data_IF_209130507274
#
_entry.id   IF_209130507274
#
_cell.length_a   1.000
_cell.length_b   1.000
_cell.length_c   1.000
_cell.angle_alpha   90.00
_cell.angle_beta   90.00
_cell.angle_gamma   90.00
#
_symmetry.space_group_name_H-M   'P 1'
#
loop_
_entity.id
_entity.type
_entity.pdbx_description
1 polymer ?
#
# COMPACT_ATOMS: atom_id res chain seq x y z
N UNK A 1 -11.99 -33.39 -28.12
CA UNK A 1 -12.43 -32.97 -27.19
C UNK A 1 -11.83 -31.36 -27.12
N UNK A 2 -12.30 -30.19 -28.02
CA UNK A 2 -10.80 -29.05 -28.08
C UNK A 2 -12.02 -28.21 -27.55
N UNK A 3 -12.02 -27.81 -26.27
CA UNK A 3 -12.91 -26.77 -25.53
C UNK A 3 -11.75 -25.92 -24.73
N UNK A 4 -11.69 -24.86 -24.94
CA UNK A 4 -10.95 -24.10 -24.13
C UNK A 4 -9.43 -23.55 -24.32
N UNK A 5 -8.75 -23.46 -25.70
CA UNK A 5 -7.86 -22.68 -25.91
C UNK A 5 -8.08 -21.31 -26.20
N UNK A 6 -9.16 -21.00 -26.83
CA UNK A 6 -9.39 -19.94 -27.33
C UNK A 6 -10.35 -18.73 -26.58
N UNK A 7 -9.75 -18.08 -25.79
CA UNK A 7 -10.18 -16.72 -25.36
C UNK A 7 -9.60 -16.82 -24.06
N UNK A 8 -7.64 -16.79 -23.80
CA UNK A 8 -6.72 -15.76 -23.43
C UNK A 8 -6.55 -14.33 -23.98
N UNK A 9 -7.24 -13.85 -24.43
CA UNK A 9 -7.55 -12.77 -25.09
C UNK A 9 -7.82 -11.66 -24.22
N UNK A 10 -7.54 -11.42 -23.61
CA UNK A 10 -7.54 -10.19 -22.32
C UNK A 10 -7.63 -8.77 -23.23
N UNK A 11 -8.60 -7.89 -22.99
CA UNK A 11 -8.74 -6.63 -23.93
C UNK A 11 -8.31 -5.86 -22.88
N UNK A 12 -8.00 -5.69 -21.07
CA UNK A 12 -7.75 -4.46 -20.92
C UNK A 12 -6.63 -4.60 -19.90
N UNK A 13 -5.90 -4.45 -20.68
CA UNK A 13 -4.23 -3.99 -19.77
C UNK A 13 -4.38 -3.13 -18.39
N UNK A 14 -4.64 -3.91 -17.12
CA UNK A 14 -4.27 -3.75 -15.84
C UNK A 14 -3.42 -2.27 -15.92
N UNK A 15 -3.33 -0.81 -15.48
CA UNK A 15 -2.36 -0.55 -15.70
C UNK A 15 -1.81 -0.81 -14.03
N UNK A 16 -0.44 -0.54 -13.14
CA UNK A 16 -0.06 -0.52 -11.76
C UNK A 16 -1.31 0.05 -10.76
N UNK A 17 -1.57 1.41 -10.96
CA UNK A 17 -2.83 1.85 -10.65
C UNK A 17 -4.16 0.98 -10.09
N UNK A 18 -4.26 0.44 -10.94
CA UNK A 18 -5.77 -0.44 -11.02
C UNK A 18 -5.57 -1.45 -9.60
N UNK A 19 -4.18 -1.83 -10.00
CA UNK A 19 -3.49 -3.14 -9.21
C UNK A 19 -4.04 -2.67 -7.62
N UNK A 20 -3.22 -1.17 -7.39
CA UNK A 20 -3.41 -0.45 -6.43
C UNK A 20 -4.49 -0.40 -5.28
N UNK A 21 -5.68 0.38 -6.20
CA UNK A 21 -7.51 0.83 -6.25
C UNK A 21 -8.14 -0.45 -6.13
N UNK A 22 -7.45 -1.26 -6.17
CA UNK A 22 -8.43 -2.77 -6.42
C UNK A 22 -7.89 -3.47 -5.21
N UNK A 23 -6.76 -3.72 -4.47
CA UNK A 23 -6.16 -4.66 -3.49
C UNK A 23 -5.39 -3.79 -2.25
N UNK A 24 -5.46 -2.46 -2.60
CA UNK A 24 -4.41 -1.72 -1.25
C UNK A 24 -5.82 -1.01 -1.25
N UNK A 25 -7.24 -0.58 -1.97
CA UNK A 25 -7.68 0.76 -2.45
C UNK A 25 -7.09 2.25 -1.94
N UNK A 26 -8.02 2.94 -1.10
CA UNK A 26 -7.73 4.53 -1.14
C UNK A 26 -6.43 4.69 0.44
N UNK A 27 -5.50 3.70 0.45
CA UNK A 27 -4.53 4.28 1.56
C UNK A 27 -3.05 4.63 0.18
N UNK A 28 -2.77 5.63 0.56
CA UNK A 28 -1.24 5.92 0.24
C UNK A 28 -0.01 4.72 0.04
N UNK A 29 0.38 5.14 -0.70
CA UNK A 29 1.82 4.09 -0.70
C UNK A 29 2.59 4.11 0.46
N UNK A 30 3.13 5.35 1.21
CA UNK A 30 3.93 5.74 2.41
C UNK A 30 2.95 4.78 3.37
N UNK A 31 1.90 5.57 3.93
CA UNK A 31 0.91 5.11 4.64
C UNK A 31 0.91 3.38 4.39
N UNK A 32 0.27 2.52 3.86
CA UNK A 32 0.75 1.46 3.74
C UNK A 32 2.01 0.57 3.87
N UNK A 33 2.82 0.96 3.17
CA UNK A 33 4.42 0.61 3.86
C UNK A 33 4.66 0.85 5.27
N UNK A 34 4.44 2.58 6.01
CA UNK A 34 4.58 2.43 7.45
C UNK A 34 3.73 0.87 8.41
N UNK A 35 2.43 1.35 7.75
CA UNK A 35 1.45 0.00 8.44
C UNK A 35 2.34 -1.32 8.26
N UNK A 36 2.89 -1.56 7.52
CA UNK A 36 3.41 -3.12 6.87
C UNK A 36 4.03 -3.51 8.34
N UNK A 37 5.49 -2.65 8.75
CA UNK A 37 6.39 -2.92 10.14
C UNK A 37 7.61 -3.19 8.84
N UNK A 38 7.56 -2.93 7.77
CA UNK A 38 8.76 -3.74 7.02
C UNK A 38 9.23 -2.50 6.25
N UNK A 39 10.67 -2.77 6.16
CA UNK A 39 11.50 -1.62 5.10
C UNK A 39 10.96 -1.74 4.17
N UNK A 40 10.98 -3.68 3.35
CA UNK A 40 11.07 -3.94 2.04
C UNK A 40 9.48 -3.65 1.08
N UNK A 41 9.31 -3.13 0.38
CA UNK A 41 8.03 -2.66 -0.47
C UNK A 41 7.80 -4.30 -0.89
N UNK A 42 8.73 -5.10 -1.52
CA UNK A 42 8.68 -6.50 -1.66
C UNK A 42 7.91 -7.37 -0.43
N UNK A 43 8.77 -7.39 0.29
CA UNK A 43 7.64 -8.29 1.60
C UNK A 43 6.39 -7.37 2.06
N UNK A 44 6.63 -6.22 1.88
CA UNK A 44 5.23 -5.18 2.39
C UNK A 44 3.93 -6.26 1.82
N UNK A 45 4.65 -6.12 0.32
CA UNK A 45 3.14 -6.45 -0.39
C UNK A 45 2.85 -8.26 -0.33
N UNK A 46 4.44 -9.05 0.27
CA UNK A 46 3.74 -10.25 0.38
C UNK A 46 3.03 -10.50 1.65
N UNK A 47 3.46 -9.75 3.03
CA UNK A 47 2.86 -9.66 3.95
C UNK A 47 1.04 -9.46 3.55
N UNK A 48 0.91 -8.09 3.31
CA UNK A 48 -0.71 -7.82 2.43
C UNK A 48 -1.33 -8.95 2.03
N UNK A 49 -0.63 -9.48 1.00
CA UNK A 49 -1.23 -10.62 0.13
C UNK A 49 -1.67 -11.63 0.98
N UNK A 50 -0.51 -12.43 1.66
CA UNK A 50 -0.91 -13.46 2.73
C UNK A 50 -2.11 -13.23 3.42
N UNK A 51 -2.56 -12.13 3.99
CA UNK A 51 -3.42 -11.91 5.02
C UNK A 51 -4.89 -11.67 4.17
N UNK A 52 -4.68 -11.57 3.11
CA UNK A 52 -5.98 -11.81 2.10
C UNK A 52 -6.66 -12.88 2.10
N UNK A 53 -6.05 -14.07 2.28
CA UNK A 53 -6.37 -15.52 2.11
C UNK A 53 -6.33 -16.52 0.77
N UNK A 54 -7.13 -17.04 0.37
CA UNK A 54 -7.15 -17.76 -1.02
C UNK A 54 -7.96 -16.59 -2.16
N UNK A 55 -8.45 -15.69 -1.70
CA UNK A 55 -9.44 -14.15 -2.26
C UNK A 55 -8.36 -13.65 -3.17
N UNK A 56 -7.20 -13.45 -3.19
CA UNK A 56 -6.63 -12.22 -3.68
C UNK A 56 -6.36 -12.33 -5.16
N UNK A 57 -6.87 -13.08 -6.08
CA UNK A 57 -6.77 -13.53 -7.07
C UNK A 57 -8.40 -12.72 -7.76
N UNK A 58 -9.50 -12.45 -6.90
CA UNK A 58 -10.62 -12.19 -7.24
C UNK A 58 -10.70 -10.35 -7.48
N UNK A 59 -11.14 -10.10 -8.80
CA UNK A 59 -11.44 -8.80 -9.36
C UNK A 59 -12.68 -8.69 -8.63
N UNK A 60 -12.67 -8.27 -7.53
CA UNK A 60 -14.22 -7.87 -7.08
C UNK A 60 -14.73 -6.36 -7.70
N UNK A 61 -16.04 -7.00 -7.95
CA UNK A 61 -17.26 -5.97 -8.82
C UNK A 61 -18.06 -5.58 -7.43
N UNK A 62 -19.84 -4.65 -8.10
CA UNK A 62 -20.40 -3.98 -7.41
C UNK A 62 -21.31 -5.48 -6.68
N UNK A 63 -21.18 -6.37 -7.59
CA UNK A 63 -22.23 -7.79 -6.71
C UNK A 63 -21.74 -8.94 -7.29
N UNK A 64 -21.85 -9.86 -6.28
CA UNK A 64 -21.44 -11.11 -6.52
C UNK A 64 -21.57 -11.36 -7.97
N UNK A 65 -22.57 -12.06 -8.25
CA UNK A 65 -22.94 -11.89 -9.27
C UNK A 65 -22.35 -11.33 -10.61
N UNK A 66 -21.49 -10.25 -10.51
CA UNK A 66 -20.56 -9.68 -11.78
C UNK A 66 -19.49 -10.13 -10.99
N UNK A 67 -19.37 -10.18 -10.08
CA UNK A 67 -17.69 -10.85 -9.93
C UNK A 67 -16.81 -12.13 -10.24
N UNK A 68 -18.14 -12.53 -10.12
CA UNK A 68 -17.48 -14.61 -10.72
C UNK A 68 -18.08 -14.89 -12.65
N UNK A 69 -19.26 -13.77 -12.67
CA UNK A 69 -19.59 -13.77 -14.16
C UNK A 69 -18.42 -13.40 -15.26
N UNK A 70 -17.68 -12.76 -14.56
CA UNK A 70 -16.39 -12.61 -15.83
C UNK A 70 -14.85 -13.27 -15.37
N UNK A 71 -14.60 -13.42 -16.99
CA UNK A 71 -13.36 -14.57 -16.38
C UNK A 71 -12.17 -13.59 -16.55
N UNK A 72 -12.23 -12.46 -16.06
CA UNK A 72 -10.82 -11.77 -15.80
C UNK A 72 -10.26 -11.90 -14.32
N UNK A 73 -9.68 -13.06 -13.77
CA UNK A 73 -9.21 -12.99 -12.33
C UNK A 73 -7.64 -13.01 -12.69
N UNK A 74 -7.16 -12.45 -11.53
CA UNK A 74 -5.85 -12.80 -11.78
C UNK A 74 -5.29 -13.52 -10.81
N UNK A 75 -4.06 -14.08 -10.60
CA UNK A 75 -3.21 -15.01 -9.87
C UNK A 75 -2.23 -14.25 -9.06
N UNK A 76 -2.02 -14.80 -7.91
CA UNK A 76 -0.95 -14.07 -7.13
C UNK A 76 0.11 -12.75 -7.63
N UNK A 77 1.39 -13.94 -8.30
CA UNK A 77 1.69 -13.08 -9.12
C UNK A 77 1.71 -11.92 -9.72
N UNK A 78 0.53 -11.65 -10.47
CA UNK A 78 -0.14 -10.89 -11.29
C UNK A 78 -0.46 -9.98 -10.51
N UNK A 79 -1.02 -10.06 -9.08
CA UNK A 79 -1.44 -9.16 -8.49
C UNK A 79 -0.38 -8.50 -7.23
N UNK A 80 0.86 -9.28 -7.28
CA UNK A 80 1.89 -8.79 -6.66
C UNK A 80 2.58 -8.36 -7.12
N UNK A 81 3.00 -8.07 -8.54
CA UNK A 81 3.72 -7.26 -9.38
C UNK A 81 3.14 -6.31 -9.75
N UNK A 82 1.38 -6.15 -10.07
CA UNK A 82 0.99 -4.82 -10.04
C UNK A 82 1.26 -3.99 -8.73
N UNK A 83 0.87 -4.61 -7.84
CA UNK A 83 1.10 -3.41 -6.70
C UNK A 83 2.65 -3.07 -6.75
N UNK A 84 3.78 -3.95 -6.86
CA UNK A 84 5.21 -3.69 -6.26
C UNK A 84 5.22 -2.39 -8.08
N UNK A 85 4.84 -2.77 -9.23
CA UNK A 85 5.00 -1.61 -10.23
C UNK A 85 4.66 -0.91 -9.79
N UNK A 86 3.15 -0.52 -9.08
CA UNK A 86 2.90 0.84 -8.96
C UNK A 86 3.34 1.68 -7.11
N UNK A 87 4.18 1.24 -6.78
CA UNK A 87 5.51 1.36 -5.60
C UNK A 87 6.32 1.70 -6.02
N UNK A 88 6.96 1.58 -7.22
CA UNK A 88 7.78 2.00 -7.65
C UNK A 88 7.46 3.05 -8.67
N UNK A 89 6.19 3.16 -9.48
CA UNK A 89 6.00 4.70 -10.47
C UNK A 89 6.40 5.54 -9.07
N UNK A 90 5.71 5.42 -7.88
CA UNK A 90 5.57 6.80 -6.92
C UNK A 90 6.62 6.35 -6.01
N UNK A 91 7.33 6.06 -6.16
CA UNK A 91 8.79 5.98 -5.46
C UNK A 91 9.41 7.20 -4.76
N UNK A 92 9.42 7.66 -5.88
CA UNK A 92 9.81 9.14 -5.56
C UNK A 92 8.91 10.14 -4.01
N UNK A 93 7.55 10.33 -4.41
CA UNK A 93 6.91 10.35 -3.85
C UNK A 93 6.93 10.09 -2.24
N UNK A 94 6.64 8.67 -1.99
CA UNK A 94 6.63 8.31 -1.22
C UNK A 94 8.09 8.33 -0.03
N UNK A 95 8.85 7.84 -0.60
CA UNK A 95 10.47 8.16 0.17
C UNK A 95 9.94 9.53 0.70
N UNK A 96 9.90 10.67 0.01
CA UNK A 96 10.00 11.84 0.38
C UNK A 96 9.16 12.02 1.51
N UNK A 97 7.97 11.64 1.66
CA UNK A 97 6.98 11.64 2.67
C UNK A 97 7.29 10.69 4.21
N UNK A 98 8.41 9.59 3.43
CA UNK A 98 8.79 9.02 4.75
C UNK A 98 10.33 10.18 5.02
N UNK A 99 11.31 10.37 4.15
CA UNK A 99 12.06 11.30 4.53
C UNK A 99 11.81 12.46 5.65
N UNK A 100 10.61 13.01 4.70
CA UNK A 100 10.11 14.10 5.94
C UNK A 100 9.21 13.70 7.53
N UNK A 101 8.78 12.86 7.22
CA UNK A 101 8.22 11.74 8.37
C UNK A 101 9.42 11.62 9.51
N UNK A 102 10.87 11.09 8.92
CA UNK A 102 11.88 11.20 10.00
C UNK A 102 12.74 12.46 10.35
N UNK A 103 12.22 13.35 9.74
CA UNK A 103 13.39 14.52 9.50
C UNK A 103 12.01 15.51 10.35
N UNK A 104 11.15 15.27 10.42
CA UNK A 104 9.81 15.82 11.51
C UNK A 104 10.41 15.30 12.99
N UNK A 105 11.10 16.10 13.25
CA UNK A 105 11.73 16.62 14.71
C UNK A 105 10.40 16.01 15.62
N UNK A 106 10.49 15.63 16.95
CA UNK A 106 9.81 15.49 17.95
C UNK A 106 10.06 17.12 18.72
N UNK A 107 9.52 17.91 18.10
CA UNK A 107 9.47 19.35 18.51
C UNK A 107 8.21 19.55 19.27
N UNK A 108 7.81 18.37 20.36
CA UNK A 108 7.28 18.74 21.20
C UNK A 108 8.57 17.85 22.55
N UNK A 109 9.60 18.32 22.83
CA UNK A 109 9.91 17.50 24.04
C UNK A 109 8.92 18.24 25.17
N UNK A 110 7.95 17.31 25.63
CA UNK A 110 7.31 18.10 26.66
C UNK A 110 7.82 18.51 28.16
N UNK A 111 9.35 18.49 28.31
CA UNK A 111 10.17 18.86 29.33
C UNK A 111 11.21 20.18 29.15
N UNK A 112 10.51 20.67 27.69
CA UNK A 112 11.12 21.82 27.54
C UNK A 112 10.24 23.33 28.80
N UNK A 113 9.45 23.06 29.50
CA UNK A 113 9.19 24.26 30.51
C UNK A 113 9.99 23.90 31.98
N UNK A 114 11.06 24.70 31.54
CA UNK A 114 11.76 25.33 32.84
C UNK A 114 13.09 26.22 32.33
N UNK A 115 12.89 27.15 32.02
CA UNK A 115 13.80 28.34 32.50
C UNK A 115 12.87 29.96 33.25
N UNK A 116 11.88 29.32 34.30
CA UNK A 116 11.96 30.80 34.93
C UNK A 116 12.75 31.05 35.61
N UNK A 117 13.17 32.27 35.92
CA UNK A 117 14.08 32.50 36.36
C UNK A 117 13.80 32.74 37.81
N UNK A 118 14.78 31.93 38.59
CA UNK A 118 14.70 31.89 40.26
C UNK A 118 14.49 33.59 40.68
N UNK A 119 13.44 34.42 41.66
CA UNK A 119 13.35 35.08 42.24
C UNK A 119 14.63 35.22 43.10
N UNK A 120 15.56 36.39 42.97
CA UNK A 120 16.56 36.56 43.83
C UNK A 120 16.24 36.87 44.83
N UNK A 121 16.59 35.82 46.23
CA UNK A 121 16.48 36.50 47.53
C UNK A 121 17.48 37.51 47.84
N UNK A 122 17.61 38.62 47.93
CA UNK A 122 17.91 39.68 48.35
C UNK A 122 18.06 39.74 50.39
N UNK A 123 18.76 39.82 50.30
CA UNK A 123 19.21 39.79 52.50
C UNK A 123 18.37 40.72 52.96
#
# INVERSE_FOLDING_TARGET
MEINEQKRVNPIKWEPKDFWVQYIGSMTPSAFLKISGVYSPYRAVEKHLRKLSTFYGIVRRNTWKETFSEPLQFNYEEVYWGIIAYLKETENEWKQEWKEFWLAQDDDDPLSINNAPKPSENP
#
